data_IF_651192529019
#
_entry.id   IF_651192529019
#
_cell.length_a   1.000
_cell.length_b   1.000
_cell.length_c   1.000
_cell.angle_alpha   90.00
_cell.angle_beta   90.00
_cell.angle_gamma   90.00
#
_symmetry.space_group_name_H-M   'P 1'
#
loop_
_entity.id
_entity.type
_entity.pdbx_description
1 polymer ?
#
# COMPACT_ATOMS: atom_id res chain seq x y z
N UNK A 1 -2.84 -14.34 -88.06
CA UNK A 1 -3.00 -12.98 -88.24
C UNK A 1 -2.95 -11.96 -87.47
N UNK A 2 -2.22 -10.83 -87.51
CA UNK A 2 -2.54 -9.31 -86.69
C UNK A 2 -3.25 -9.37 -85.78
N UNK A 3 -3.05 -8.71 -84.36
CA UNK A 3 -2.42 -7.54 -84.75
C UNK A 3 -1.31 -7.67 -82.97
N UNK A 4 -0.36 -6.68 -83.53
CA UNK A 4 0.60 -6.03 -81.56
C UNK A 4 -0.01 -5.18 -81.48
N UNK A 5 0.52 -4.31 -80.34
CA UNK A 5 0.59 -3.16 -79.68
C UNK A 5 -0.67 -2.31 -79.40
N UNK A 6 -0.98 -1.68 -78.29
CA UNK A 6 -0.50 -0.45 -78.19
C UNK A 6 -0.24 -0.60 -76.39
N UNK A 7 0.75 0.88 -76.06
CA UNK A 7 1.48 0.81 -75.41
C UNK A 7 1.08 2.23 -74.68
N UNK A 8 0.76 2.26 -73.28
CA UNK A 8 0.87 3.32 -72.34
C UNK A 8 0.48 3.25 -71.05
N UNK A 9 1.11 2.99 -69.81
CA UNK A 9 1.96 3.74 -69.00
C UNK A 9 1.10 4.43 -68.04
N UNK A 10 1.24 4.46 -66.59
CA UNK A 10 1.17 5.31 -65.03
C UNK A 10 0.83 4.60 -64.27
N UNK A 11 1.75 3.48 -63.66
CA UNK A 11 2.40 3.92 -62.33
C UNK A 11 1.53 4.47 -61.12
N UNK A 12 1.87 3.97 -60.29
CA UNK A 12 1.65 3.99 -59.02
C UNK A 12 0.60 3.63 -58.04
N UNK A 13 0.58 3.89 -56.47
CA UNK A 13 -0.07 3.40 -55.42
C UNK A 13 -0.52 1.96 -54.83
N UNK A 14 0.06 1.42 -54.20
CA UNK A 14 0.03 0.85 -53.01
C UNK A 14 -0.42 -0.61 -52.77
N UNK A 15 0.04 -1.73 -52.77
CA UNK A 15 0.01 -2.83 -51.51
C UNK A 15 -0.10 -1.96 -50.65
N UNK A 16 -1.43 -2.13 -49.78
CA UNK A 16 -1.77 -2.46 -48.62
C UNK A 16 -1.63 -3.58 -48.24
N UNK A 17 -0.57 -4.48 -47.79
CA UNK A 17 -0.17 -5.19 -47.40
C UNK A 17 -0.92 -4.81 -45.51
N UNK A 18 -1.91 -5.40 -45.54
CA UNK A 18 -3.16 -5.60 -44.36
C UNK A 18 -1.62 -6.74 -43.43
N UNK A 19 -0.71 -5.65 -42.70
CA UNK A 19 -0.08 -6.04 -41.55
C UNK A 19 -0.89 -5.83 -40.43
N UNK A 20 -1.57 -7.26 -40.35
CA UNK A 20 -2.07 -7.30 -38.68
C UNK A 20 -1.34 -7.16 -37.69
N UNK A 21 -0.47 -6.33 -37.27
CA UNK A 21 0.15 -6.49 -35.86
C UNK A 21 -1.05 -6.18 -35.09
N UNK A 22 -1.19 -7.48 -34.23
CA UNK A 22 -1.25 -8.03 -32.92
C UNK A 22 -0.89 -7.01 -32.03
N UNK A 23 -0.97 -6.42 -31.93
CA UNK A 23 -0.40 -5.39 -30.53
C UNK A 23 -0.79 -6.22 -29.55
N UNK A 24 0.36 -6.97 -28.54
CA UNK A 24 0.17 -7.46 -27.42
C UNK A 24 -1.05 -6.28 -26.59
N UNK A 25 -1.93 -7.08 -25.97
CA UNK A 25 -2.38 -6.24 -24.66
C UNK A 25 -1.89 -7.14 -23.80
N UNK A 26 -1.42 -6.13 -23.22
CA UNK A 26 -0.51 -6.51 -21.87
C UNK A 26 -1.28 -5.29 -20.59
N UNK A 27 -2.29 -6.69 -20.69
CA UNK A 27 -3.45 -6.21 -19.11
C UNK A 27 -3.64 -7.43 -18.88
N UNK A 28 -2.94 -7.70 -17.85
CA UNK A 28 -3.06 -8.91 -17.28
C UNK A 28 -3.52 -8.09 -15.75
N UNK A 29 -4.49 -8.09 -15.73
CA UNK A 29 -5.22 -8.42 -14.25
C UNK A 29 -4.72 -9.48 -13.94
N UNK A 30 -3.80 -9.60 -13.21
CA UNK A 30 -3.23 -11.16 -12.41
C UNK A 30 -4.29 -11.35 -11.24
N UNK A 31 -5.11 -12.81 -11.84
CA UNK A 31 -5.73 -12.97 -10.83
C UNK A 31 -5.13 -13.95 -10.30
N UNK A 32 -4.68 -13.42 -8.46
CA UNK A 32 -3.57 -14.15 -7.94
C UNK A 32 -4.46 -15.47 -7.27
N UNK A 33 -3.86 -16.42 -7.50
CA UNK A 33 -3.82 -18.05 -6.76
C UNK A 33 -4.25 -17.74 -5.36
N UNK A 34 -5.33 -18.82 -5.01
CA UNK A 34 -5.06 -18.80 -2.96
C UNK A 34 -3.63 -18.36 -2.84
N UNK A 35 -2.88 -19.42 -2.86
CA UNK A 35 -1.30 -19.51 -2.27
C UNK A 35 -0.33 -18.25 -2.87
N UNK A 36 -0.93 -17.55 -3.81
CA UNK A 36 -0.18 -16.21 -4.08
C UNK A 36 -0.85 -15.07 -2.89
N UNK A 37 -2.08 -15.02 -2.55
CA UNK A 37 -2.56 -14.33 -1.58
C UNK A 37 -2.33 -14.60 -0.27
N UNK A 38 -2.19 -15.85 0.27
CA UNK A 38 -1.48 -16.20 1.33
C UNK A 38 0.12 -15.58 1.24
N UNK A 39 0.75 -15.73 0.37
CA UNK A 39 2.58 -15.57 0.88
C UNK A 39 2.92 -14.18 0.41
N UNK A 40 1.78 -13.12 -0.11
CA UNK A 40 1.61 -12.01 -0.17
C UNK A 40 1.09 -11.04 1.05
N UNK A 41 0.00 -11.86 2.06
CA UNK A 41 0.13 -11.78 3.32
C UNK A 41 0.80 -11.92 4.30
N UNK A 42 1.81 -12.62 3.84
CA UNK A 42 3.03 -13.26 4.53
C UNK A 42 4.38 -11.97 4.57
N UNK A 43 4.36 -11.68 3.15
CA UNK A 43 5.53 -10.96 2.69
C UNK A 43 4.72 -9.42 3.26
N UNK A 44 3.45 -9.06 3.62
CA UNK A 44 3.30 -7.71 3.96
C UNK A 44 3.82 -7.85 5.57
N UNK A 45 3.43 -8.85 6.25
CA UNK A 45 3.65 -8.89 7.63
C UNK A 45 5.54 -8.78 7.99
N UNK A 46 5.99 -8.97 7.05
CA UNK A 46 7.66 -9.48 7.25
C UNK A 46 7.96 -7.96 6.88
N UNK A 47 8.03 -7.25 5.41
CA UNK A 47 7.45 -6.04 5.47
C UNK A 47 7.35 -5.00 6.60
N UNK A 48 6.29 -5.18 7.18
CA UNK A 48 6.15 -4.36 8.50
C UNK A 48 7.07 -4.70 10.21
N UNK A 49 7.54 -5.75 9.86
CA UNK A 49 7.90 -6.22 10.81
C UNK A 49 9.68 -5.56 11.06
N UNK A 50 10.05 -5.69 9.37
CA UNK A 50 11.37 -5.47 8.80
C UNK A 50 11.19 -3.60 9.53
N UNK A 51 10.84 -2.85 9.07
CA UNK A 51 9.92 -1.25 9.08
C UNK A 51 9.85 -0.95 10.85
N UNK A 52 9.30 -1.68 11.79
CA UNK A 52 8.99 -1.73 13.00
C UNK A 52 10.34 -2.10 13.94
N UNK A 53 11.39 -2.91 13.20
CA UNK A 53 12.60 -3.39 14.09
C UNK A 53 13.45 -1.70 13.81
N UNK A 54 13.32 -1.65 12.18
CA UNK A 54 14.29 -0.59 12.39
C UNK A 54 14.28 0.70 12.93
N UNK A 55 12.54 1.04 13.33
CA UNK A 55 11.87 2.11 13.99
C UNK A 55 12.19 2.14 15.58
N UNK A 56 12.14 0.78 15.85
CA UNK A 56 12.73 0.48 17.14
C UNK A 56 14.28 0.86 17.62
N UNK A 57 15.55 -0.07 17.11
CA UNK A 57 16.63 0.21 16.79
C UNK A 57 17.04 1.54 16.78
N UNK A 58 16.22 2.56 15.78
CA UNK A 58 16.26 4.11 15.78
C UNK A 58 15.67 4.69 17.17
N UNK A 59 15.03 4.23 17.94
CA UNK A 59 14.29 4.82 19.45
C UNK A 59 15.41 4.64 20.18
N UNK A 60 15.77 3.24 20.40
CA UNK A 60 16.83 3.09 21.17
C UNK A 60 18.00 3.61 21.27
N UNK A 61 18.68 3.76 20.01
CA UNK A 61 20.04 4.33 19.81
C UNK A 61 19.86 6.23 20.56
N UNK A 62 18.42 6.43 20.17
CA UNK A 62 18.24 7.84 20.59
C UNK A 62 17.91 7.77 22.28
N UNK A 63 17.82 6.64 22.55
CA UNK A 63 17.85 6.29 24.12
C UNK A 63 18.85 6.01 24.86
N UNK A 64 20.41 5.81 24.17
CA UNK A 64 21.86 5.70 24.22
C UNK A 64 21.59 3.99 24.41
N UNK A 65 20.33 3.52 24.03
CA UNK A 65 20.49 1.86 24.12
C UNK A 65 21.05 1.27 23.14
N UNK A 66 22.37 1.07 22.96
CA UNK A 66 23.08 0.77 22.07
C UNK A 66 22.84 -0.78 21.47
N UNK A 67 22.94 -1.51 22.69
CA UNK A 67 22.36 -3.43 23.06
C UNK A 67 20.95 -3.39 22.56
N UNK A 68 19.88 -2.69 23.18
CA UNK A 68 19.08 -3.18 22.27
C UNK A 68 18.49 -2.86 20.66
N UNK A 69 19.53 -1.83 20.65
CA UNK A 69 19.26 -1.18 19.29
C UNK A 69 20.20 -2.61 18.16
N UNK A 70 21.34 -2.90 18.35
CA UNK A 70 22.04 -4.22 17.88
C UNK A 70 21.01 -5.59 17.78
N UNK A 71 20.42 -5.45 18.89
CA UNK A 71 18.75 -7.13 18.98
C UNK A 71 18.01 -6.21 17.62
N UNK A 72 17.69 -5.54 18.00
CA UNK A 72 16.46 -5.29 16.70
C UNK A 72 17.03 -5.17 14.96
N UNK A 73 18.03 -4.70 15.45
CA UNK A 73 19.32 -4.54 13.82
C UNK A 73 19.10 -5.79 13.45
N UNK A 74 19.63 -6.62 14.39
CA UNK A 74 19.72 -8.30 13.97
C UNK A 74 18.67 -8.74 13.81
N UNK A 75 17.24 -8.77 14.02
CA UNK A 75 16.05 -9.08 14.06
C UNK A 75 15.59 -8.39 12.15
N UNK A 76 16.27 -7.19 12.43
CA UNK A 76 15.35 -6.48 11.20
C UNK A 76 16.41 -7.51 10.23
N UNK A 77 17.60 -8.01 10.42
CA UNK A 77 18.32 -8.68 8.88
C UNK A 77 17.98 -10.02 8.66
N UNK A 78 17.04 -10.60 9.55
CA UNK A 78 16.48 -12.10 9.07
C UNK A 78 15.21 -11.96 8.78
N UNK A 79 14.50 -10.38 9.40
CA UNK A 79 13.26 -10.24 8.30
C UNK A 79 13.76 -9.82 7.18
N UNK A 80 14.37 -9.01 6.63
CA UNK A 80 15.09 -9.02 5.29
C UNK A 80 15.51 -10.03 4.43
N UNK A 81 16.05 -11.17 5.03
CA UNK A 81 16.42 -12.04 4.50
C UNK A 81 15.13 -13.13 4.11
N UNK A 82 13.71 -12.91 4.98
CA UNK A 82 12.57 -13.64 4.83
C UNK A 82 11.71 -13.46 3.55
N UNK A 83 11.52 -11.67 3.55
CA UNK A 83 11.45 -11.07 2.39
C UNK A 83 11.99 -11.04 1.49
N UNK A 84 13.32 -11.48 1.53
CA UNK A 84 14.20 -11.78 -0.38
C UNK A 84 13.68 -12.86 -0.68
N UNK A 85 13.68 -13.97 0.12
CA UNK A 85 13.21 -15.41 0.14
C UNK A 85 11.61 -15.56 -0.58
N UNK A 86 10.57 -14.74 0.11
CA UNK A 86 9.28 -14.47 -0.18
C UNK A 86 9.35 -13.85 -1.43
N UNK A 87 10.32 -12.47 -1.62
CA UNK A 87 9.56 -12.16 -3.09
C UNK A 87 10.34 -12.90 -3.94
N UNK A 88 11.38 -14.08 -3.75
CA UNK A 88 11.84 -14.65 -4.99
C UNK A 88 10.80 -15.78 -5.29
N UNK A 89 10.46 -16.47 -4.11
CA UNK A 89 9.07 -17.31 -4.58
C UNK A 89 7.66 -16.72 -5.76
N UNK A 90 7.56 -15.26 -5.11
CA UNK A 90 6.79 -14.78 -5.89
C UNK A 90 6.60 -14.18 -6.88
N UNK A 91 8.21 -14.18 -7.21
CA UNK A 91 8.90 -13.82 -8.71
C UNK A 91 8.79 -14.86 -9.59
N UNK A 92 8.70 -16.05 -9.10
CA UNK A 92 8.92 -17.41 -9.97
C UNK A 92 7.24 -17.73 -10.44
N UNK A 93 6.53 -17.21 -9.31
CA UNK A 93 4.72 -17.80 -9.83
C UNK A 93 4.15 -16.43 -10.27
N UNK A 94 5.10 -15.33 -11.24
CA UNK A 94 4.56 -14.48 -11.98
C UNK A 94 4.45 -13.04 -11.11
N UNK A 95 4.49 -12.79 -10.01
CA UNK A 95 4.51 -11.73 -9.33
C UNK A 95 5.24 -10.71 -9.48
N UNK A 96 5.41 -10.29 -10.76
CA UNK A 96 6.61 -9.05 -11.07
C UNK A 96 7.61 -7.95 -9.89
N UNK A 97 6.49 -7.49 -8.57
CA UNK A 97 7.07 -6.86 -8.00
C UNK A 97 6.68 -6.87 -6.35
N UNK A 98 6.67 -7.68 -5.80
CA UNK A 98 5.84 -8.37 -4.56
C UNK A 98 6.30 -7.20 -3.56
N UNK A 99 7.77 -7.18 -3.45
CA UNK A 99 8.00 -6.39 -1.87
C UNK A 99 7.19 -4.93 -2.33
N UNK A 100 7.28 -4.68 -3.68
CA UNK A 100 6.87 -3.01 -3.76
C UNK A 100 4.93 -2.87 -3.67
N UNK A 101 4.49 -4.16 -4.17
CA UNK A 101 2.68 -4.49 -3.99
C UNK A 101 2.80 -4.39 -2.13
N UNK A 102 3.09 -5.72 -1.59
CA UNK A 102 3.04 -5.69 -0.18
C UNK A 102 3.77 -4.03 0.29
N UNK A 103 4.51 -3.32 -0.01
CA UNK A 103 4.74 -1.86 1.06
C UNK A 103 3.93 -1.19 0.34
N UNK A 104 2.92 -0.74 -0.76
CA UNK A 104 1.88 -0.20 -1.03
C UNK A 104 0.39 -0.60 -0.41
N UNK A 105 0.25 -2.18 -0.47
CA UNK A 105 -0.86 -2.51 0.53
C UNK A 105 -0.61 -2.37 2.05
N UNK A 106 0.06 -2.61 2.57
CA UNK A 106 0.60 -1.89 3.96
C UNK A 106 0.33 -0.24 4.08
N UNK A 107 0.61 0.12 3.05
CA UNK A 107 0.64 1.55 3.51
C UNK A 107 -0.68 2.23 3.11
N UNK A 108 -1.74 1.31 2.22
CA UNK A 108 -3.01 1.80 1.86
C UNK A 108 -3.54 1.22 3.11
N UNK A 109 -3.37 0.19 3.97
CA UNK A 109 -4.36 -0.50 5.10
C UNK A 109 -3.92 0.80 6.04
N UNK A 110 -3.14 1.20 6.18
CA UNK A 110 -2.52 2.23 7.45
C UNK A 110 -3.31 3.42 6.96
N UNK A 111 -3.77 3.98 6.10
CA UNK A 111 -4.34 5.36 5.46
C UNK A 111 -6.10 4.83 5.64
N UNK A 112 -6.30 3.82 5.24
CA UNK A 112 -7.35 3.27 5.84
C UNK A 112 -7.54 3.12 7.32
N UNK A 113 -7.06 2.64 7.78
CA UNK A 113 -7.01 2.70 9.81
C UNK A 113 -6.89 4.04 9.95
N UNK A 114 -6.52 5.04 9.42
CA UNK A 114 -6.21 6.39 9.86
C UNK A 114 -7.66 6.98 9.78
N UNK A 115 -8.12 6.59 8.84
CA UNK A 115 -9.30 7.70 8.00
C UNK A 115 -10.93 6.94 8.80
N UNK A 116 -10.48 5.98 9.37
CA UNK A 116 -11.28 5.00 9.88
C UNK A 116 -11.42 5.46 11.54
N UNK A 117 -10.61 5.97 12.07
CA UNK A 117 -10.70 6.54 13.44
C UNK A 117 -10.34 7.96 13.36
N UNK A 118 -10.11 8.67 12.43
CA UNK A 118 -10.27 10.33 12.32
C UNK A 118 -12.02 10.10 11.96
N UNK A 119 -13.02 8.89 11.41
CA UNK A 119 -14.20 9.32 11.47
C UNK A 119 -14.50 9.22 12.71
N UNK A 120 -14.43 8.25 13.35
CA UNK A 120 -14.66 8.02 14.56
C UNK A 120 -14.66 8.60 15.55
N UNK A 121 -13.41 9.94 15.62
CA UNK A 121 -13.50 10.93 16.49
C UNK A 121 -14.12 11.88 15.94
N UNK A 122 -14.69 12.06 14.62
CA UNK A 122 -15.35 13.51 14.61
C UNK A 122 -17.26 13.21 15.51
N UNK A 123 -17.34 11.13 14.91
CA UNK A 123 -18.74 11.13 15.66
C UNK A 123 -19.27 11.59 17.06
N UNK A 124 -18.12 10.83 17.94
CA UNK A 124 -17.57 11.30 19.53
C UNK A 124 -17.86 12.54 19.73
N UNK A 125 -16.92 13.40 18.71
CA UNK A 125 -16.97 15.30 19.23
C UNK A 125 -18.82 15.36 18.91
N UNK A 126 -19.34 14.92 17.49
CA UNK A 126 -20.31 15.74 17.08
C UNK A 126 -21.69 14.86 18.15
N UNK A 127 -21.52 13.55 18.58
CA UNK A 127 -22.11 13.27 19.75
C UNK A 127 -22.30 13.79 21.29
N UNK A 128 -20.88 14.45 21.75
CA UNK A 128 -20.32 15.43 22.91
C UNK A 128 -21.07 17.09 22.70
N UNK A 129 -20.88 17.31 21.49
CA UNK A 129 -21.58 18.88 21.52
C UNK A 129 -23.15 18.22 21.05
N UNK A 130 -23.81 17.21 20.53
CA UNK A 130 -25.25 17.16 20.66
C UNK A 130 -25.54 17.42 22.03
N UNK A 131 -25.00 16.34 22.99
CA UNK A 131 -25.45 16.14 24.17
C UNK A 131 -25.08 17.33 24.90
N UNK A 132 -24.23 17.91 24.53
CA UNK A 132 -24.12 19.44 25.73
C UNK A 132 -25.16 20.64 25.18
N UNK A 133 -25.76 20.50 23.65
CA UNK A 133 -26.75 21.24 23.63
C UNK A 133 -28.55 20.57 24.24
N UNK A 134 -28.21 19.26 24.15
CA UNK A 134 -29.41 18.59 24.93
C UNK A 134 -29.25 18.89 26.25
N UNK A 135 -28.54 19.55 26.84
CA UNK A 135 -28.54 19.25 28.46
C UNK A 135 -28.36 17.75 29.14
N UNK A 136 -27.87 16.82 28.28
CA UNK A 136 -27.94 15.68 28.82
C UNK A 136 -26.03 15.56 29.01
N UNK A 137 -26.06 15.75 30.77
CA UNK A 137 -24.08 15.72 30.92
C UNK A 137 -23.88 14.70 30.85
N UNK A 138 -24.34 13.13 31.57
CA UNK A 138 -23.89 11.93 31.49
C UNK A 138 -23.64 11.45 30.18
N UNK A 139 -24.37 12.20 29.03
CA UNK A 139 -24.33 11.24 27.82
C UNK A 139 -22.60 12.76 26.93
N UNK A 140 -22.68 13.23 27.23
CA UNK A 140 -21.62 14.18 27.18
C UNK A 140 -20.22 14.09 27.53
N UNK A 141 -20.34 13.60 28.87
CA UNK A 141 -19.04 13.00 29.80
C UNK A 141 -18.80 11.26 28.87
N UNK A 142 -19.31 10.72 28.42
CA UNK A 142 -19.22 9.42 27.93
C UNK A 142 -18.92 9.83 26.61
N UNK A 143 -19.70 10.75 25.79
CA UNK A 143 -18.84 11.51 24.68
C UNK A 143 -17.40 11.37 24.37
N UNK A 144 -17.11 12.71 25.23
CA UNK A 144 -16.14 12.96 25.27
C UNK A 144 -15.32 11.99 26.05
N UNK A 145 -15.15 11.12 27.13
CA UNK A 145 -14.40 9.70 27.44
C UNK A 145 -14.26 8.73 25.95
N UNK A 146 -14.87 8.62 25.07
CA UNK A 146 -14.86 8.22 23.95
C UNK A 146 -14.15 9.11 23.05
N UNK A 147 -14.29 10.18 22.65
CA UNK A 147 -13.50 10.84 21.88
C UNK A 147 -11.88 11.27 22.53
N UNK A 148 -11.56 10.92 23.56
CA UNK A 148 -10.46 10.46 23.98
C UNK A 148 -9.20 9.71 23.57
N UNK A 149 -10.48 8.90 23.59
CA UNK A 149 -9.73 7.17 23.12
C UNK A 149 -9.43 7.07 21.90
N UNK A 150 -10.22 7.79 21.10
CA UNK A 150 -10.18 7.90 19.33
C UNK A 150 -9.05 8.76 19.11
N UNK A 151 -8.42 9.75 19.59
CA UNK A 151 -7.62 10.81 19.83
C UNK A 151 -6.05 10.00 19.85
N UNK A 152 -6.30 9.35 21.20
CA UNK A 152 -5.06 8.23 21.68
C UNK A 152 -5.05 7.14 20.58
N UNK A 153 -5.73 6.61 19.64
CA UNK A 153 -5.97 5.68 18.75
C UNK A 153 -5.20 6.59 17.30
N UNK A 154 -5.91 7.38 17.21
CA UNK A 154 -5.46 8.00 15.97
C UNK A 154 -4.39 8.80 15.96
N UNK A 155 -3.80 9.15 17.27
CA UNK A 155 -2.19 9.65 17.51
C UNK A 155 -1.22 7.86 17.60
N UNK A 156 -1.88 7.10 17.41
CA UNK A 156 -1.00 5.67 17.71
C UNK A 156 -0.93 5.33 15.75
N UNK A 157 -2.34 5.49 15.36
CA UNK A 157 -2.60 5.07 13.67
C UNK A 157 -1.47 5.73 12.97
N UNK A 158 -1.77 7.28 13.08
CA UNK A 158 -0.84 8.03 12.45
C UNK A 158 0.88 7.81 12.72
N UNK A 159 1.69 7.47 13.70
CA UNK A 159 2.76 6.77 14.29
C UNK A 159 2.95 5.60 13.59
N UNK A 160 2.15 4.33 13.37
CA UNK A 160 2.23 3.15 12.39
C UNK A 160 2.09 3.81 11.44
N UNK A 161 1.10 4.48 10.28
CA UNK A 161 1.43 4.58 9.34
C UNK A 161 3.08 5.55 8.70
N UNK A 162 3.14 6.69 9.87
CA UNK A 162 4.28 7.04 9.13
C UNK A 162 5.53 6.42 9.73
N UNK A 163 5.90 5.21 10.09
CA UNK A 163 6.62 4.06 10.16
C UNK A 163 7.12 3.25 9.26
N UNK A 164 5.29 3.02 8.41
CA UNK A 164 5.18 2.26 7.34
C UNK A 164 5.59 3.60 6.00
N UNK A 165 6.27 3.79 6.27
CA UNK A 165 6.00 5.71 5.15
C UNK A 165 5.04 6.47 4.54
N UNK A 166 4.18 6.32 5.03
CA UNK A 166 2.92 6.87 4.45
C UNK A 166 3.45 8.72 5.01
N UNK A 167 3.55 9.45 4.16
CA UNK A 167 4.05 10.83 4.60
C UNK A 167 2.80 12.50 4.53
N UNK A 168 2.04 11.67 3.48
CA UNK A 168 1.04 13.13 4.06
C UNK A 168 -0.30 12.97 3.76
N UNK A 169 -1.14 12.20 4.07
CA UNK A 169 -2.40 11.94 4.03
C UNK A 169 -3.13 11.89 5.70
N UNK A 170 -2.40 12.10 6.64
CA UNK A 170 -2.58 12.16 7.89
C UNK A 170 -2.31 13.36 8.58
N UNK A 171 -2.42 14.85 8.51
CA UNK A 171 -2.18 16.25 9.04
C UNK A 171 -3.55 16.66 8.65
N UNK A 172 -4.34 16.52 9.21
CA UNK A 172 -5.48 17.62 9.80
C UNK A 172 -6.51 16.33 10.09
N UNK A 173 -6.85 16.21 11.96
CA UNK A 173 -7.91 16.06 12.32
C UNK A 173 -8.14 17.05 13.56
#
# INVERSE_FOLDING_TARGET
MKKIGLLAFAVMFSAAAFAQTTTLATTTAATTTPTEKAQMKDLRKDVRAYDNKKAEAKAEIKKGNLTAAQTDLAAAKTDKADIKTDAKTLKSEGVAHPVKLATKEVKKADVKKVEVTKTDLKAAKATEQADVKAGNITGAQAAQAAAATDKKDLKKDIREAHRDGVKRHLHKA
#
